data_IF_374320225207
#
_entry.id   IF_374320225207
#
_cell.length_a   1.000
_cell.length_b   1.000
_cell.length_c   1.000
_cell.angle_alpha   90.00
_cell.angle_beta   90.00
_cell.angle_gamma   90.00
#
_symmetry.space_group_name_H-M   'P 1'
#
loop_
_entity.id
_entity.type
_entity.pdbx_description
1 polymer ?
#
# COMPACT_ATOMS: atom_id res chain seq x y z
N UNK A 1 10.29 16.74 47.44
CA UNK A 1 9.57 16.70 46.08
C UNK A 1 8.71 15.22 45.61
N UNK A 2 7.33 15.46 45.57
CA UNK A 2 6.97 13.82 45.19
C UNK A 2 6.83 13.35 43.92
N UNK A 3 7.78 12.30 43.24
CA UNK A 3 7.42 12.09 41.98
C UNK A 3 6.19 11.44 41.88
N UNK A 4 5.28 12.45 40.88
CA UNK A 4 3.40 12.10 40.36
C UNK A 4 3.88 10.91 39.21
N UNK A 5 3.18 9.87 40.23
CA UNK A 5 2.96 8.56 39.51
C UNK A 5 1.75 8.72 38.71
N UNK A 6 2.29 8.51 37.02
CA UNK A 6 1.42 8.85 36.10
C UNK A 6 0.80 7.86 36.03
N UNK A 7 -0.82 7.85 36.85
CA UNK A 7 -2.29 7.17 36.65
C UNK A 7 -2.10 6.63 35.43
N UNK A 8 -2.34 5.36 34.84
CA UNK A 8 -2.64 4.90 33.73
C UNK A 8 -4.11 5.07 34.11
N UNK A 9 -4.23 6.02 33.39
CA UNK A 9 -6.08 6.89 32.62
C UNK A 9 -6.37 5.70 32.10
N UNK A 10 -7.47 5.00 31.91
CA UNK A 10 -8.71 4.43 31.26
C UNK A 10 -9.01 5.14 30.51
N UNK A 11 -8.40 4.83 29.27
CA UNK A 11 -9.62 5.63 27.97
C UNK A 11 -10.35 4.97 27.50
N UNK A 12 -12.07 5.68 27.46
CA UNK A 12 -12.87 5.02 27.00
C UNK A 12 -13.26 5.64 25.55
N UNK A 13 -12.84 4.93 24.93
CA UNK A 13 -12.64 5.72 23.24
C UNK A 13 -14.11 4.83 22.47
N UNK A 14 -15.08 5.58 21.94
CA UNK A 14 -16.57 5.91 21.32
C UNK A 14 -15.69 5.89 19.94
N UNK A 15 -15.89 4.31 19.16
CA UNK A 15 -15.70 4.49 17.38
C UNK A 15 -16.90 4.55 16.71
N UNK A 16 -16.78 5.11 15.46
CA UNK A 16 -18.33 5.19 14.83
C UNK A 16 -17.99 4.72 13.60
N UNK A 17 -16.43 4.29 12.85
CA UNK A 17 -15.75 3.99 11.83
C UNK A 17 -15.18 2.74 12.15
N UNK A 18 -15.22 2.08 10.79
CA UNK A 18 -14.39 0.85 10.23
C UNK A 18 -13.77 0.98 8.73
N UNK A 19 -12.57 0.75 9.18
CA UNK A 19 -11.43 0.82 7.71
C UNK A 19 -12.47 -0.03 6.96
N UNK A 20 -12.28 0.45 5.70
CA UNK A 20 -12.11 -0.68 4.32
C UNK A 20 -11.17 -1.88 4.14
N UNK A 21 -11.59 -2.91 4.04
CA UNK A 21 -10.06 -3.75 4.00
C UNK A 21 -9.34 -3.30 2.85
N UNK A 22 -9.58 -2.36 1.41
CA UNK A 22 -8.41 -2.27 0.89
C UNK A 22 -9.44 -1.08 -0.24
N UNK A 23 -8.07 0.07 -0.06
CA UNK A 23 -8.31 0.57 -1.08
C UNK A 23 -7.80 1.20 -2.04
N UNK A 24 -7.87 1.44 -3.49
CA UNK A 24 -6.70 1.72 -4.35
C UNK A 24 -6.71 3.22 -4.50
N UNK A 25 -4.84 3.89 -4.36
CA UNK A 25 -4.84 5.00 -4.81
C UNK A 25 -4.36 5.48 -5.40
N UNK A 26 -4.92 6.72 -6.00
CA UNK A 26 -4.40 7.82 -6.95
C UNK A 26 -2.58 8.43 -6.96
N UNK A 27 -2.29 8.77 -7.77
CA UNK A 27 -0.82 9.24 -7.75
C UNK A 27 -1.00 10.51 -6.43
N UNK A 28 -1.95 11.30 -6.68
CA UNK A 28 -1.67 11.89 -5.82
C UNK A 28 -1.69 12.05 -3.97
N UNK A 29 -2.61 10.58 -3.92
CA UNK A 29 -2.92 9.66 -2.83
C UNK A 29 -1.96 9.45 -2.20
N UNK A 30 -0.71 8.52 -3.31
CA UNK A 30 0.48 7.66 -2.95
C UNK A 30 1.17 8.77 -2.40
N UNK A 31 1.38 9.68 -3.19
CA UNK A 31 2.44 11.02 -3.03
C UNK A 31 1.91 11.67 -1.36
N UNK A 32 1.07 12.16 -1.24
CA UNK A 32 0.37 12.45 0.11
C UNK A 32 0.76 11.25 0.94
N UNK A 33 0.29 10.23 1.22
CA UNK A 33 0.66 9.07 2.16
C UNK A 33 1.87 8.90 1.97
N UNK A 34 3.03 9.14 1.04
CA UNK A 34 4.48 8.96 1.52
C UNK A 34 5.25 10.00 2.46
N UNK A 35 4.71 11.51 1.64
CA UNK A 35 5.30 12.62 2.58
C UNK A 35 4.86 12.73 4.22
N UNK A 36 3.54 11.67 4.36
CA UNK A 36 2.56 12.17 5.96
C UNK A 36 2.98 10.97 6.33
N UNK A 37 3.88 9.84 5.94
CA UNK A 37 3.62 7.97 5.98
C UNK A 37 3.83 7.61 7.69
N UNK A 38 4.60 8.96 8.43
CA UNK A 38 4.66 8.56 10.05
C UNK A 38 3.23 8.44 10.73
N UNK A 39 2.77 9.30 10.07
CA UNK A 39 0.76 9.69 10.98
C UNK A 39 0.12 8.24 10.38
N UNK A 40 0.05 7.71 8.85
CA UNK A 40 -0.98 6.92 8.31
C UNK A 40 0.16 5.39 8.88
N UNK A 41 1.43 5.30 9.23
CA UNK A 41 1.88 4.00 9.58
C UNK A 41 1.53 4.03 11.17
N UNK A 42 1.42 5.09 12.02
CA UNK A 42 0.94 5.02 13.22
C UNK A 42 -0.47 4.68 13.64
N UNK A 43 -1.19 4.82 12.57
CA UNK A 43 -2.87 4.28 12.24
C UNK A 43 -2.77 3.14 12.27
N UNK A 44 -1.88 2.34 12.36
CA UNK A 44 -2.30 0.92 11.67
C UNK A 44 -2.79 0.20 12.53
N UNK A 45 -4.04 -0.32 12.46
CA UNK A 45 -4.23 -1.21 13.35
C UNK A 45 -5.28 -0.54 14.68
N UNK A 46 -5.04 0.86 14.67
CA UNK A 46 -4.93 1.48 16.11
C UNK A 46 -5.79 2.72 15.41
N UNK A 47 -6.72 3.54 16.32
CA UNK A 47 -6.86 5.04 16.23
C UNK A 47 -6.51 5.94 17.35
N UNK A 48 -6.06 7.39 16.78
CA UNK A 48 -4.75 8.05 17.41
C UNK A 48 -5.78 9.91 17.43
N UNK A 49 -5.75 10.14 18.19
CA UNK A 49 -5.79 11.37 18.86
C UNK A 49 -4.92 12.59 18.12
N UNK A 50 -5.35 13.96 17.25
CA UNK A 50 -3.97 14.14 17.18
C UNK A 50 -2.50 14.89 18.57
N UNK A 51 -3.14 14.52 19.18
CA UNK A 51 -2.30 14.44 20.49
C UNK A 51 -1.07 12.93 20.60
N UNK A 52 -2.02 12.13 20.79
CA UNK A 52 -1.28 10.96 20.40
C UNK A 52 -0.51 11.05 19.23
N UNK A 53 -0.73 11.72 17.82
CA UNK A 53 0.01 11.33 16.54
C UNK A 53 1.02 11.87 16.83
N UNK A 54 1.12 13.55 17.76
CA UNK A 54 2.30 14.21 17.96
C UNK A 54 3.73 13.68 18.64
N UNK A 55 3.12 13.05 19.33
CA UNK A 55 4.33 11.90 20.08
C UNK A 55 5.03 11.40 19.42
N UNK A 56 4.40 11.18 18.00
CA UNK A 56 5.52 10.46 17.29
C UNK A 56 6.53 11.16 16.54
N UNK A 57 6.88 12.53 16.32
CA UNK A 57 7.44 13.56 16.24
C UNK A 57 8.55 14.23 17.43
N UNK A 58 8.07 13.42 18.78
CA UNK A 58 8.95 14.16 19.91
C UNK A 58 10.25 13.48 19.61
N UNK A 59 11.61 13.97 19.67
CA UNK A 59 13.23 13.62 19.33
C UNK A 59 13.71 13.44 20.88
N UNK A 60 13.85 12.15 21.30
CA UNK A 60 14.27 12.01 22.85
C UNK A 60 15.19 12.33 22.64
N UNK A 61 16.44 12.50 21.81
CA UNK A 61 17.81 13.15 22.04
C UNK A 61 18.05 14.67 22.58
N UNK A 62 16.71 15.30 21.83
CA UNK A 62 17.05 16.74 21.80
C UNK A 62 15.77 17.22 22.64
N UNK A 63 15.17 16.37 23.33
CA UNK A 63 14.01 16.83 24.11
C UNK A 63 13.12 17.31 23.77
N UNK A 64 12.76 17.41 22.59
CA UNK A 64 11.94 18.71 21.71
C UNK A 64 11.12 17.90 20.44
N UNK A 65 9.62 18.44 20.62
CA UNK A 65 8.79 18.07 19.34
C UNK A 65 9.60 18.35 18.21
N UNK A 66 9.55 17.42 17.15
CA UNK A 66 10.09 18.33 15.89
C UNK A 66 8.95 19.12 15.42
N UNK A 67 7.54 18.55 15.13
CA UNK A 67 6.37 19.58 14.93
C UNK A 67 5.86 20.43 16.05
N UNK A 68 4.89 21.14 15.81
CA UNK A 68 3.82 21.34 17.00
C UNK A 68 2.50 21.30 16.66
N UNK A 69 1.57 20.67 17.70
CA UNK A 69 0.38 20.68 17.29
C UNK A 69 -0.39 21.19 16.27
N UNK A 70 -0.19 22.39 15.99
CA UNK A 70 -1.24 23.04 14.64
C UNK A 70 -0.28 22.66 13.55
N UNK A 71 1.16 21.97 13.87
CA UNK A 71 1.24 21.41 12.34
C UNK A 71 0.94 19.82 12.19
N UNK A 72 0.27 19.35 12.97
CA UNK A 72 -0.09 18.30 12.99
C UNK A 72 -2.15 18.09 12.82
N UNK A 73 -2.36 19.30 13.26
CA UNK A 73 -3.92 19.28 12.60
C UNK A 73 -3.39 19.90 11.11
N UNK A 74 -2.68 20.21 10.89
CA UNK A 74 -2.64 20.56 9.70
C UNK A 74 -2.46 19.52 8.51
N UNK A 75 -1.52 18.44 8.62
CA UNK A 75 -1.19 17.21 8.35
C UNK A 75 -2.46 16.43 8.09
N UNK A 76 -3.23 16.39 9.61
CA UNK A 76 -4.56 15.92 9.63
C UNK A 76 -5.14 15.94 8.60
N UNK A 77 -5.78 17.13 8.13
CA UNK A 77 -6.67 17.67 7.38
C UNK A 77 -6.08 17.98 5.82
N UNK A 78 -4.65 17.60 5.69
CA UNK A 78 -4.59 17.42 4.36
C UNK A 78 -4.87 15.53 3.93
N UNK A 79 -4.16 14.87 4.79
CA UNK A 79 -4.54 13.07 4.53
C UNK A 79 -6.32 13.18 4.95
N UNK A 80 -7.25 13.71 5.47
CA UNK A 80 -8.55 13.63 5.51
C UNK A 80 -9.27 14.20 4.51
N UNK A 81 -8.86 15.47 3.75
CA UNK A 81 -8.88 15.70 2.45
C UNK A 81 -8.77 14.91 1.19
N UNK A 82 -7.77 14.30 1.28
CA UNK A 82 -7.29 13.21 -0.10
C UNK A 82 -8.38 11.58 0.79
N UNK A 83 -8.82 11.76 1.71
CA UNK A 83 -9.15 10.53 2.32
C UNK A 83 -8.43 9.34 2.21
N UNK A 84 -7.32 9.95 3.03
CA UNK A 84 -6.23 8.49 3.67
C UNK A 84 -6.81 8.43 5.17
N UNK A 85 -7.25 9.37 5.76
CA UNK A 85 -7.37 9.64 6.71
C UNK A 85 -9.14 9.52 7.53
N UNK A 86 -9.70 9.51 8.22
CA UNK A 86 -10.81 9.97 8.71
C UNK A 86 -11.04 10.22 10.14
N UNK A 87 -12.32 10.85 10.29
CA UNK A 87 -12.68 11.10 12.17
C UNK A 87 -13.59 9.82 12.10
N UNK A 88 -13.06 8.72 13.26
CA UNK A 88 -13.18 7.32 13.40
C UNK A 88 -13.81 7.52 14.89
N UNK A 89 -14.32 9.07 15.39
CA UNK A 89 -15.13 8.71 16.75
C UNK A 89 -14.15 9.64 17.98
N UNK A 90 -14.38 9.71 19.05
CA UNK A 90 -14.14 9.98 20.18
C UNK A 90 -13.49 9.60 21.17
N UNK A 91 -12.55 10.06 21.73
CA UNK A 91 -12.08 9.80 23.31
C UNK A 91 -12.59 10.79 24.49
N UNK A 92 -12.77 10.38 25.40
CA UNK A 92 -13.23 10.30 26.85
C UNK A 92 -12.01 10.77 27.66
N UNK A 93 -11.85 11.53 28.12
CA UNK A 93 -10.57 11.72 29.27
C UNK A 93 -11.31 11.61 30.44
N UNK A 94 -11.13 10.44 30.81
CA UNK A 94 -12.13 10.24 32.77
C UNK A 94 -11.99 11.27 33.62
N UNK A 95 -12.44 11.74 34.23
CA UNK A 95 -12.82 13.08 35.01
C UNK A 95 -13.12 14.29 34.31
N UNK A 96 -12.99 14.02 33.05
CA UNK A 96 -13.38 15.26 32.20
C UNK A 96 -14.37 15.17 31.53
N UNK A 97 -14.82 16.88 31.18
CA UNK A 97 -15.83 16.74 29.63
C UNK A 97 -14.99 17.13 28.27
N UNK A 98 -13.93 16.83 28.74
CA UNK A 98 -13.14 16.72 27.43
C UNK A 98 -12.98 15.80 26.46
N UNK A 99 -13.80 15.87 25.15
CA UNK A 99 -13.79 14.83 24.34
C UNK A 99 -12.58 15.29 22.99
N UNK A 100 -11.89 14.60 22.65
CA UNK A 100 -10.69 14.00 21.68
C UNK A 100 -11.16 13.78 20.11
N UNK A 101 -10.62 14.09 19.76
CA UNK A 101 -11.25 13.05 18.09
C UNK A 101 -10.21 12.28 18.12
N UNK A 102 -11.21 11.41 17.87
CA UNK A 102 -9.96 10.21 17.08
C UNK A 102 -10.00 10.14 15.55
N UNK A 103 -8.80 9.39 15.49
CA UNK A 103 -8.22 9.58 13.85
C UNK A 103 -7.99 7.96 13.45
N UNK A 104 -8.67 7.74 12.09
CA UNK A 104 -8.32 6.41 11.97
C UNK A 104 -7.47 6.20 10.14
N UNK A 105 -7.13 4.88 9.67
CA UNK A 105 -7.11 5.04 8.35
C UNK A 105 -8.47 4.92 7.51
N UNK A 106 -8.77 5.30 6.58
CA UNK A 106 -10.17 5.24 5.65
C UNK A 106 -9.92 3.33 5.27
N UNK A 107 -8.82 2.85 5.51
CA UNK A 107 -8.47 1.44 4.69
C UNK A 107 -7.32 0.97 5.32
N UNK A 108 -7.51 -0.51 5.76
CA UNK A 108 -6.46 -1.23 6.20
C UNK A 108 -5.33 -1.88 5.23
N UNK A 109 -5.64 -1.88 4.13
CA UNK A 109 -4.42 -1.88 2.88
C UNK A 109 -4.82 -0.67 1.82
N UNK A 110 -3.74 -0.53 1.97
CA UNK A 110 -3.43 1.36 0.26
C UNK A 110 -3.05 0.10 -0.16
N UNK A 111 -3.13 0.46 -1.80
CA UNK A 111 -3.06 0.06 -2.90
C UNK A 111 -2.68 0.62 -4.18
N UNK A 112 -1.09 1.05 -4.53
CA UNK A 112 -1.17 1.91 -5.81
C UNK A 112 -1.42 1.06 -6.48
N UNK A 113 -2.57 1.36 -6.95
CA UNK A 113 -3.47 1.03 -8.39
C UNK A 113 -3.04 1.54 -9.64
N UNK A 114 -1.78 1.11 -10.37
CA UNK A 114 -1.88 1.99 -11.43
C UNK A 114 -2.67 1.43 -12.52
N UNK A 115 -3.38 2.53 -12.79
CA UNK A 115 -4.98 3.37 -13.30
C UNK A 115 -5.53 1.28 -13.72
N UNK A 116 -7.02 1.70 -13.34
CA UNK A 116 -7.85 1.50 -13.96
C UNK A 116 -7.64 1.13 -15.67
N UNK A 117 -7.24 0.24 -16.27
CA UNK A 117 -6.56 0.83 -17.69
C UNK A 117 -5.66 -0.32 -18.30
N UNK A 118 -5.45 -1.13 -17.50
CA UNK A 118 -4.41 -2.11 -18.49
C UNK A 118 -5.05 -3.33 -19.54
N UNK A 119 -6.74 -3.16 -19.06
CA UNK A 119 -7.25 -4.08 -20.22
C UNK A 119 -6.75 -3.65 -21.43
N UNK A 120 -6.16 -4.23 -22.30
CA UNK A 120 -5.43 -3.95 -23.33
C UNK A 120 -3.91 -2.80 -23.47
N UNK A 121 -3.34 -2.77 -22.10
CA UNK A 121 -2.22 -1.58 -22.30
C UNK A 121 -1.28 -2.48 -23.48
N UNK A 122 -0.96 -3.63 -23.21
CA UNK A 122 -0.07 -4.50 -23.50
C UNK A 122 -0.68 -3.92 -25.32
N UNK A 123 -1.73 -3.67 -25.98
CA UNK A 123 -2.20 -4.05 -27.30
C UNK A 123 -1.57 -2.57 -27.57
N UNK A 124 -1.46 -1.16 -26.82
CA UNK A 124 -1.11 -0.14 -26.88
C UNK A 124 0.44 -0.06 -27.49
N UNK A 125 0.67 1.20 -28.54
CA UNK A 125 2.33 1.43 -29.13
C UNK A 125 3.09 1.03 -27.78
N UNK A 126 2.74 1.85 -26.90
CA UNK A 126 3.43 1.95 -25.34
C UNK A 126 3.74 0.45 -25.09
N UNK A 127 2.66 -0.07 -24.73
CA UNK A 127 3.06 -1.50 -24.67
C UNK A 127 3.69 -2.73 -25.30
N UNK A 128 3.66 -1.98 -26.69
CA UNK A 128 4.60 -3.35 -28.17
C UNK A 128 6.19 -2.72 -27.67
N UNK A 129 6.16 -0.99 -27.22
CA UNK A 129 7.61 -0.35 -27.58
C UNK A 129 8.46 -1.15 -26.28
N UNK A 130 7.43 -1.28 -24.98
CA UNK A 130 7.63 -1.99 -24.01
C UNK A 130 8.26 -3.27 -23.89
N UNK A 131 7.46 -3.94 -24.74
CA UNK A 131 7.69 -5.48 -25.09
C UNK A 131 9.16 -5.75 -25.63
N UNK A 132 9.45 -4.37 -26.82
CA UNK A 132 10.34 -4.62 -28.01
C UNK A 132 11.39 -4.59 -27.04
N UNK A 133 11.88 -3.20 -25.62
CA UNK A 133 12.92 -3.22 -25.04
C UNK A 133 12.89 -4.69 -24.39
N UNK A 134 12.22 -5.26 -23.22
CA UNK A 134 12.07 -6.13 -22.68
C UNK A 134 13.10 -7.59 -23.50
N UNK A 135 12.17 -7.58 -24.49
CA UNK A 135 13.08 -8.67 -25.54
C UNK A 135 14.34 -8.62 -26.02
N UNK A 136 15.05 -6.95 -26.33
CA UNK A 136 16.23 -6.74 -26.45
C UNK A 136 17.02 -6.83 -25.24
N UNK A 137 16.55 -6.92 -23.69
CA UNK A 137 17.02 -7.29 -22.47
C UNK A 137 17.40 -9.00 -22.58
N UNK A 138 16.34 -9.63 -22.96
CA UNK A 138 16.52 -10.58 -22.64
C UNK A 138 17.16 -11.53 -23.87
N UNK A 139 17.06 -10.98 -24.68
CA UNK A 139 17.79 -11.58 -26.05
C UNK A 139 19.40 -11.48 -26.07
N UNK A 140 19.78 -10.46 -25.22
CA UNK A 140 21.50 -9.88 -24.63
C UNK A 140 21.46 -10.84 -23.25
N UNK A 141 20.95 -11.07 -22.20
CA UNK A 141 20.80 -12.45 -21.20
C UNK A 141 20.86 -13.57 -21.60
N UNK A 142 21.03 -13.72 -22.80
CA UNK A 142 20.57 -15.55 -23.20
C UNK A 142 21.37 -15.77 -24.25
N UNK A 143 21.96 -14.49 -24.87
CA UNK A 143 22.86 -14.48 -26.05
C UNK A 143 22.45 -14.95 -27.28
N UNK A 144 21.01 -14.52 -27.12
CA UNK A 144 19.92 -14.71 -28.43
C UNK A 144 19.57 -13.63 -29.71
N UNK A 145 20.47 -13.38 -30.33
CA UNK A 145 20.52 -11.78 -31.39
C UNK A 145 19.46 -11.94 -31.88
N UNK A 146 18.83 -13.36 -32.48
CA UNK A 146 18.19 -13.75 -33.52
C UNK A 146 16.55 -13.58 -32.84
N UNK A 147 15.99 -13.27 -31.83
CA UNK A 147 15.10 -13.83 -30.89
C UNK A 147 13.45 -13.29 -31.79
N UNK A 148 12.43 -13.87 -32.09
CA UNK A 148 11.68 -12.86 -32.40
C UNK A 148 10.85 -12.08 -31.51
N UNK A 149 10.62 -11.55 -31.77
CA UNK A 149 9.74 -9.73 -30.98
C UNK A 149 8.86 -10.43 -30.85
N UNK A 150 7.90 -10.81 -31.90
CA UNK A 150 6.45 -11.26 -31.84
C UNK A 150 6.32 -12.22 -31.18
N UNK A 151 6.80 -12.91 -31.24
CA UNK A 151 6.66 -14.51 -31.12
C UNK A 151 7.07 -14.47 -28.71
N UNK A 152 8.13 -13.31 -28.85
CA UNK A 152 8.49 -13.05 -26.88
C UNK A 152 7.31 -11.89 -26.79
N UNK A 153 6.52 -11.26 -27.22
CA UNK A 153 5.50 -10.03 -27.21
C UNK A 153 4.18 -11.16 -26.60
N UNK A 154 3.68 -12.18 -27.36
CA UNK A 154 2.51 -12.90 -27.54
C UNK A 154 2.77 -13.92 -26.38
N UNK A 155 3.98 -14.17 -25.86
CA UNK A 155 4.51 -15.24 -24.66
C UNK A 155 4.20 -14.19 -23.50
N UNK A 156 5.00 -13.14 -23.66
CA UNK A 156 4.96 -11.98 -22.29
C UNK A 156 3.57 -11.46 -22.29
N UNK A 157 3.02 -11.41 -23.00
CA UNK A 157 1.66 -10.88 -22.89
C UNK A 157 0.48 -11.25 -21.70
N UNK A 158 0.62 -13.26 -22.38
CA UNK A 158 -0.08 -14.37 -21.75
C UNK A 158 0.44 -14.26 -19.84
N UNK A 159 1.78 -14.30 -19.91
CA UNK A 159 2.52 -14.08 -18.51
C UNK A 159 1.60 -13.05 -18.42
N UNK A 160 2.12 -10.99 -18.65
CA UNK A 160 1.43 -10.24 -17.86
C UNK A 160 -0.18 -9.86 -17.66
N UNK A 161 -1.02 -11.08 -18.54
CA UNK A 161 -2.46 -11.32 -17.79
C UNK A 161 -2.77 -11.40 -16.66
N UNK A 162 -2.09 -13.10 -16.90
CA UNK A 162 -2.02 -13.70 -15.41
C UNK A 162 -1.40 -13.25 -14.35
N UNK A 163 -0.88 -11.92 -14.09
CA UNK A 163 -0.15 -11.33 -13.23
C UNK A 163 -0.88 -10.57 -13.04
N UNK A 164 -1.56 -9.83 -13.76
CA UNK A 164 -2.62 -8.54 -13.16
C UNK A 164 -4.02 -9.53 -13.01
N UNK A 165 -4.24 -10.20 -13.25
CA UNK A 165 -5.44 -11.13 -13.04
C UNK A 165 -4.83 -11.31 -11.03
N UNK A 166 -3.68 -12.29 -11.43
CA UNK A 166 -3.46 -12.70 -9.97
C UNK A 166 -3.46 -11.99 -9.01
N UNK A 167 -3.07 -10.38 -9.12
CA UNK A 167 -2.95 -8.99 -8.24
C UNK A 167 -4.55 -8.81 -7.86
N UNK A 168 -5.64 -8.52 -8.91
CA UNK A 168 -6.82 -9.02 -8.61
C UNK A 168 -7.40 -10.18 -7.29
N UNK A 169 -7.17 -11.11 -7.76
CA UNK A 169 -7.33 -12.05 -6.88
C UNK A 169 -7.03 -12.20 -5.40
N UNK A 170 -5.76 -11.36 -5.51
CA UNK A 170 -4.47 -11.67 -3.84
C UNK A 170 -5.61 -10.49 -3.08
N UNK A 171 -6.18 -8.94 -3.84
CA UNK A 171 -6.43 -8.21 -3.23
C UNK A 171 -8.15 -8.41 -2.86
N UNK A 172 -8.67 -9.06 -3.56
CA UNK A 172 -10.22 -9.81 -3.24
C UNK A 172 -10.13 -11.19 -2.18
N UNK A 173 -8.77 -11.61 -2.02
CA UNK A 173 -8.65 -12.62 -1.19
C UNK A 173 -8.08 -11.61 0.36
N UNK A 174 -7.75 -10.63 0.11
CA UNK A 174 -7.37 -10.10 1.59
C UNK A 174 -8.46 -8.89 2.25
N UNK A 175 -9.45 -9.00 1.61
CA UNK A 175 -10.90 -8.63 1.60
C UNK A 175 -11.36 -9.81 2.19
N UNK A 176 -11.36 -11.01 1.82
CA UNK A 176 -12.09 -12.03 2.34
C UNK A 176 -11.34 -12.97 3.89
N UNK A 177 -10.01 -13.08 3.67
CA UNK A 177 -9.43 -13.31 4.25
C UNK A 177 -8.47 -12.53 5.18
N UNK A 178 -9.01 -12.59 6.68
CA UNK A 178 -8.13 -11.91 7.79
C UNK A 178 -6.69 -12.44 8.12
N UNK A 179 -6.55 -13.30 7.46
CA UNK A 179 -5.18 -13.47 7.31
C UNK A 179 -4.30 -12.87 6.93
N UNK A 180 -4.46 -13.04 5.58
CA UNK A 180 -4.40 -11.85 4.21
C UNK A 180 -4.14 -10.53 4.80
N UNK A 181 -5.30 -9.73 5.28
CA UNK A 181 -5.52 -8.56 5.30
C UNK A 181 -4.45 -8.13 6.47
N UNK A 182 -4.24 -9.14 7.40
CA UNK A 182 -3.18 -8.93 8.77
C UNK A 182 -1.74 -8.85 8.19
N UNK A 183 -1.38 -9.58 7.30
CA UNK A 183 -0.20 -9.80 6.75
C UNK A 183 -0.30 -8.62 6.04
N UNK A 184 -0.97 -7.56 5.17
CA UNK A 184 -0.83 -6.48 4.19
C UNK A 184 -1.07 -5.20 5.27
N UNK A 185 -1.94 -5.15 6.21
CA UNK A 185 -2.28 -4.01 6.71
C UNK A 185 -0.72 -3.59 7.73
N UNK A 186 -0.35 -4.21 7.69
CA UNK A 186 0.95 -4.00 8.42
C UNK A 186 2.32 -3.28 7.58
N UNK A 187 2.04 -3.42 6.05
CA UNK A 187 3.19 -3.40 4.84
C UNK A 187 3.30 -1.82 4.66
N UNK A 188 3.90 -1.03 3.96
CA UNK A 188 4.21 -0.05 3.23
C UNK A 188 3.58 -0.26 2.24
N UNK A 189 2.65 0.91 1.47
CA UNK A 189 2.87 0.86 0.08
C UNK A 189 3.39 -0.07 -1.16
N UNK A 190 5.10 0.87 -0.77
CA UNK A 190 5.96 -0.16 -2.12
C UNK A 190 6.42 -1.60 -1.47
N UNK A 191 6.14 -1.98 -0.33
CA UNK A 191 6.02 -3.72 0.27
C UNK A 191 4.68 -4.46 -0.05
N UNK A 192 3.66 -3.89 -0.39
CA UNK A 192 2.43 -4.35 -0.99
C UNK A 192 2.65 -4.56 -2.19
N UNK A 193 3.44 -3.69 -2.80
CA UNK A 193 3.19 -3.89 -4.66
C UNK A 193 4.18 -4.51 -4.51
N UNK A 194 5.88 -4.99 -3.93
CA UNK A 194 6.43 -5.96 -4.12
C UNK A 194 6.36 -6.92 -3.54
N UNK A 195 5.35 -7.21 -2.76
CA UNK A 195 4.73 -8.86 -2.54
C UNK A 195 3.60 -9.21 -3.53
N UNK A 196 3.01 -8.47 -3.98
CA UNK A 196 2.12 -8.18 -5.01
C UNK A 196 3.00 -9.03 -6.22
N UNK A 197 4.06 -8.28 -6.86
CA UNK A 197 4.91 -8.48 -7.84
C UNK A 197 5.03 -10.02 -7.98
N UNK A 198 5.92 -10.58 -6.32
CA UNK A 198 6.42 -11.95 -6.17
C UNK A 198 5.43 -12.67 -6.32
N UNK A 199 4.44 -12.64 -5.54
CA UNK A 199 3.17 -13.91 -5.74
C UNK A 199 2.70 -13.55 -6.86
N UNK A 200 2.53 -12.73 -7.88
CA UNK A 200 2.37 -12.67 -9.45
C UNK A 200 3.45 -13.55 -10.18
N UNK A 201 4.02 -13.20 -9.84
CA UNK A 201 5.46 -14.18 -10.68
C UNK A 201 5.07 -15.99 -10.69
N UNK A 202 5.56 -16.22 -9.07
CA UNK A 202 5.13 -17.59 -8.80
C UNK A 202 3.66 -18.34 -8.96
N UNK A 203 2.46 -17.05 -9.19
CA UNK A 203 1.43 -17.49 -9.43
C UNK A 203 1.02 -18.28 -10.74
N UNK A 204 1.72 -16.93 -11.99
CA UNK A 204 1.78 -17.25 -13.08
C UNK A 204 2.88 -18.50 -14.00
N UNK A 205 3.63 -18.70 -13.56
CA UNK A 205 4.03 -19.83 -13.58
C UNK A 205 3.59 -21.02 -13.24
N UNK A 206 2.99 -21.13 -11.99
CA UNK A 206 2.13 -22.45 -11.27
C UNK A 206 0.18 -22.09 -12.04
N UNK A 207 -0.17 -21.56 -12.77
CA UNK A 207 -1.07 -21.59 -13.46
C UNK A 207 -0.77 -21.79 -14.98
N UNK A 208 0.24 -21.73 -15.38
CA UNK A 208 0.76 -21.94 -16.73
C UNK A 208 1.63 -22.38 -16.72
N UNK A 209 2.53 -23.93 -16.64
CA UNK A 209 3.55 -24.02 -16.41
C UNK A 209 4.46 -24.26 -17.87
N UNK A 210 3.63 -24.45 -18.87
CA UNK A 210 3.73 -24.23 -19.93
C UNK A 210 4.07 -23.07 -20.92
N UNK A 211 4.24 -21.59 -19.88
CA UNK A 211 4.73 -20.74 -20.22
C UNK A 211 6.64 -20.48 -20.03
N UNK A 212 6.61 -21.54 -19.08
CA UNK A 212 7.90 -21.94 -18.88
C UNK A 212 8.86 -22.59 -20.26
N UNK A 213 8.65 -23.57 -20.90
CA UNK A 213 8.32 -23.97 -22.15
C UNK A 213 8.99 -23.45 -23.15
N UNK A 214 7.88 -22.73 -23.29
CA UNK A 214 7.59 -21.64 -24.36
C UNK A 214 9.18 -20.39 -24.11
N UNK A 215 8.96 -19.88 -23.08
CA UNK A 215 10.18 -18.85 -22.91
C UNK A 215 11.75 -19.72 -23.13
N UNK A 216 12.05 -21.14 -22.91
CA UNK A 216 12.68 -21.91 -23.21
C UNK A 216 13.06 -22.06 -24.58
N UNK A 217 12.18 -21.97 -25.18
CA UNK A 217 12.02 -22.30 -26.42
C UNK A 217 12.62 -21.46 -27.40
N UNK A 218 11.97 -19.98 -26.89
CA UNK A 218 13.30 -18.55 -27.71
C UNK A 218 14.52 -18.48 -27.06
N UNK A 219 14.89 -19.28 -26.48
CA UNK A 219 16.27 -19.51 -26.58
C UNK A 219 16.85 -21.01 -26.79
N UNK A 220 16.15 -21.68 -27.07
CA UNK A 220 17.12 -22.49 -27.87
C UNK A 220 17.80 -22.48 -29.32
#
# INVERSE_FOLDING_TARGET
>A
MGKQEKKDIQKNDHITFTPKPVKLLTDDQIKLLNEHYNIIKALRGINLTAKDMLEIFYNKEKDEYEKDIRTIYRYIKILEKADLIIESGYRVAEGTRLVEKLYSRTANIFYAAYEEGRDNWWDTDEGKEWSLKLSIIFSELFDKPDLNHDDFYEIYKIFAEIQDKTIYDILNTAVESKKVEDVYSKLHIDKVNKLNYYVSIMTAFLKKPELVEMFLELIK
#
